data_IF_207747983302
#
_entry.id   IF_207747983302
#
_cell.length_a   1.000
_cell.length_b   1.000
_cell.length_c   1.000
_cell.angle_alpha   90.00
_cell.angle_beta   90.00
_cell.angle_gamma   90.00
#
_symmetry.space_group_name_H-M   'P 1'
#
loop_
_entity.id
_entity.type
_entity.pdbx_description
1 polymer ?
#
# COMPACT_ATOMS: atom_id res chain seq x y z
N UNK A 1 -3.04 8.76 7.18
CA UNK A 1 -2.95 8.26 6.19
C UNK A 1 -3.33 9.22 4.26
N UNK A 2 -2.89 9.11 3.38
CA UNK A 2 -3.09 9.18 2.16
C UNK A 2 -3.10 8.25 1.21
N UNK A 3 -4.15 7.88 0.96
CA UNK A 3 -4.14 6.78 -0.67
C UNK A 3 -3.51 7.02 -1.75
N UNK A 4 -2.50 6.17 -1.98
CA UNK A 4 -1.69 6.57 -3.55
C UNK A 4 -2.17 5.34 -4.52
N UNK A 5 -2.24 5.65 -5.59
CA UNK A 5 -2.19 4.53 -6.80
C UNK A 5 -0.49 4.87 -7.18
N UNK A 6 0.51 3.39 -7.30
CA UNK A 6 1.89 3.56 -7.89
C UNK A 6 1.55 2.39 -8.96
N UNK A 7 2.15 2.68 -10.16
CA UNK A 7 2.50 2.05 -11.59
C UNK A 7 4.08 2.33 -11.25
N UNK A 8 4.21 1.00 -11.69
CA UNK A 8 6.14 0.81 -11.87
C UNK A 8 5.77 -0.72 -12.86
N UNK A 9 7.16 -0.24 -13.34
CA UNK A 9 7.28 -1.71 -14.25
C UNK A 9 9.27 -1.64 -14.38
N UNK A 10 9.88 -3.00 -14.98
CA UNK A 10 11.39 -3.11 -15.63
C UNK A 10 11.38 -2.36 -16.36
N UNK A 11 12.48 -1.80 -16.36
CA UNK A 11 13.60 -0.96 -17.29
C UNK A 11 13.50 -1.54 -19.16
N UNK A 12 12.85 -1.51 -19.99
CA UNK A 12 12.39 -1.87 -21.09
C UNK A 12 13.73 -2.03 -21.74
N UNK A 13 14.51 -3.44 -22.25
CA UNK A 13 15.74 -3.54 -22.35
C UNK A 13 15.32 -3.54 -23.90
N UNK A 14 16.60 -4.11 -25.07
CA UNK A 14 16.44 -4.11 -26.70
C UNK A 14 16.03 -5.69 -26.26
N UNK A 15 15.96 -6.84 -25.35
CA UNK A 15 15.75 -8.31 -25.44
C UNK A 15 14.20 -8.16 -24.87
N UNK A 16 13.41 -7.10 -24.28
CA UNK A 16 12.12 -6.61 -24.07
C UNK A 16 11.63 -5.53 -23.93
N UNK A 17 11.25 -5.38 -24.64
CA UNK A 17 11.00 -3.52 -25.36
C UNK A 17 9.22 -3.57 -24.73
N UNK A 18 8.44 -4.55 -24.33
CA UNK A 18 6.88 -4.61 -23.53
C UNK A 18 7.52 -5.20 -22.42
N UNK A 19 7.49 -4.33 -20.86
CA UNK A 19 7.51 -4.94 -19.67
C UNK A 19 6.09 -4.65 -18.89
N UNK A 20 5.62 -5.47 -18.48
CA UNK A 20 4.03 -5.99 -17.47
C UNK A 20 4.36 -4.34 -16.33
N UNK A 21 3.02 -3.70 -16.66
CA UNK A 21 2.98 -2.87 -15.70
C UNK A 21 2.17 -3.09 -14.39
N UNK A 22 3.16 -3.01 -13.16
CA UNK A 22 2.06 -3.38 -11.56
C UNK A 22 1.69 -2.21 -11.00
N UNK A 23 0.86 -2.50 -10.99
CA UNK A 23 -0.08 -1.07 -9.82
C UNK A 23 -0.34 -1.79 -8.34
N UNK A 24 -0.16 -0.85 -7.74
CA UNK A 24 -0.44 -1.03 -5.97
C UNK A 24 -1.38 -0.13 -5.42
N UNK A 25 -2.24 0.10 -4.58
CA UNK A 25 -3.03 0.84 -3.64
C UNK A 25 -1.58 0.82 -2.48
N UNK A 26 -1.52 2.06 -2.27
CA UNK A 26 -0.52 2.20 -1.30
C UNK A 26 -1.10 3.75 -0.04
N UNK A 27 -1.36 3.21 1.36
CA UNK A 27 -1.63 4.12 2.20
C UNK A 27 0.30 4.55 2.79
N UNK A 28 0.36 5.75 2.69
CA UNK A 28 1.51 6.27 3.00
C UNK A 28 1.10 8.03 3.70
N UNK A 29 1.83 8.48 4.52
CA UNK A 29 1.41 10.10 4.95
C UNK A 29 2.15 10.80 3.31
N UNK A 30 3.16 10.63 2.52
CA UNK A 30 3.53 11.13 0.95
C UNK A 30 3.98 10.29 0.20
N UNK A 31 4.10 10.83 -0.84
CA UNK A 31 4.54 10.60 -2.35
C UNK A 31 5.78 9.51 -2.40
N UNK A 32 7.26 9.95 -1.19
CA UNK A 32 8.31 9.28 -1.55
C UNK A 32 8.01 7.92 -0.19
N UNK A 33 7.19 7.67 0.10
CA UNK A 33 7.19 6.87 1.53
C UNK A 33 6.30 6.15 1.04
N UNK A 34 5.35 6.53 -0.64
CA UNK A 34 4.56 5.51 -1.03
C UNK A 34 5.62 4.74 -1.83
N UNK A 35 6.19 5.72 -2.90
CA UNK A 35 7.59 4.92 -3.80
C UNK A 35 8.25 4.15 -2.83
N UNK A 36 8.60 4.14 -1.79
CA UNK A 36 9.94 3.38 -1.06
C UNK A 36 8.70 1.76 -0.79
N UNK A 37 7.36 1.99 -0.31
CA UNK A 37 6.65 0.92 -0.12
C UNK A 37 6.44 0.41 -1.13
N UNK A 38 6.25 0.89 -2.32
CA UNK A 38 5.72 0.15 -3.27
C UNK A 38 7.19 -0.97 -3.82
N UNK A 39 8.30 -0.27 -3.77
CA UNK A 39 9.56 -1.06 -4.13
C UNK A 39 9.38 -1.92 -3.43
N UNK A 40 9.49 -2.11 -1.96
CA UNK A 40 9.22 -2.87 -0.59
C UNK A 40 8.50 -4.31 -1.53
N UNK A 41 7.35 -3.90 -1.61
CA UNK A 41 6.16 -5.10 -1.66
C UNK A 41 6.84 -5.88 -3.38
N UNK A 42 7.20 -4.95 -3.83
CA UNK A 42 7.18 -5.30 -5.51
C UNK A 42 8.69 -6.35 -5.37
N UNK A 43 9.94 -6.14 -4.50
CA UNK A 43 10.47 -6.89 -4.56
C UNK A 43 10.23 -7.95 -3.52
N UNK A 44 9.31 -8.07 -2.87
CA UNK A 44 8.66 -10.00 -2.42
C UNK A 44 8.03 -10.45 -3.49
N UNK A 45 7.34 -9.50 -4.00
CA UNK A 45 6.08 -10.36 -5.32
C UNK A 45 6.72 -10.92 -6.38
N UNK A 46 7.79 -10.05 -6.98
CA UNK A 46 8.34 -10.46 -8.27
C UNK A 46 9.85 -10.34 -8.02
N UNK A 47 10.64 -9.93 -7.41
CA UNK A 47 12.10 -9.79 -6.94
C UNK A 47 12.87 -8.69 -7.96
N UNK A 48 11.94 -7.60 -7.75
CA UNK A 48 12.40 -6.08 -8.90
C UNK A 48 12.72 -5.33 -7.76
N UNK A 49 14.19 -4.46 -7.98
CA UNK A 49 14.52 -3.94 -7.53
C UNK A 49 14.78 -2.30 -7.87
N UNK A 50 14.87 -1.60 -6.96
CA UNK A 50 14.60 -0.07 -7.18
C UNK A 50 15.25 0.78 -8.40
N UNK A 51 16.59 0.12 -8.86
CA UNK A 51 17.64 0.44 -10.06
C UNK A 51 17.18 -0.43 -10.97
N UNK A 52 16.45 -1.06 -10.98
CA UNK A 52 16.14 -2.14 -12.10
C UNK A 52 14.50 -1.71 -13.09
N UNK A 53 14.02 -0.98 -12.26
CA UNK A 53 12.95 -0.71 -13.03
C UNK A 53 12.56 1.06 -12.28
N UNK A 54 11.19 1.15 -12.95
CA UNK A 54 11.10 2.67 -12.89
C UNK A 54 9.43 2.72 -12.48
N UNK A 55 9.36 3.94 -12.05
CA UNK A 55 7.94 4.08 -11.35
C UNK A 55 6.89 4.92 -12.69
N UNK A 56 5.79 4.70 -13.39
CA UNK A 56 5.41 5.18 -14.84
C UNK A 56 4.52 5.94 -14.37
N UNK A 57 3.55 5.99 -13.12
CA UNK A 57 2.69 7.17 -12.52
C UNK A 57 2.66 6.56 -11.03
N UNK A 58 2.15 8.13 -10.65
CA UNK A 58 2.22 8.32 -9.13
C UNK A 58 0.61 9.00 -9.13
N UNK A 59 -0.22 8.50 -8.16
CA UNK A 59 -1.24 9.53 -8.62
C UNK A 59 -2.03 9.34 -6.94
N UNK A 60 -2.76 10.24 -6.05
CA UNK A 60 -3.02 10.29 -5.11
C UNK A 60 -4.61 10.01 -5.39
N UNK A 61 -5.58 8.99 -4.56
CA UNK A 61 -6.62 8.71 -4.58
C UNK A 61 -7.49 9.58 -3.49
N UNK A 62 -8.31 10.26 -3.75
CA UNK A 62 -9.29 10.37 -3.36
C UNK A 62 -10.80 9.99 -3.22
N UNK A 63 -11.10 9.95 -2.25
CA UNK A 63 -12.64 9.21 -1.82
C UNK A 63 -13.69 9.49 -2.26
N UNK A 64 -14.39 8.97 -2.93
CA UNK A 64 -15.42 9.23 -4.00
C UNK A 64 -16.72 9.67 -3.48
N UNK A 65 -17.35 9.21 -2.39
CA UNK A 65 -18.31 9.62 -1.44
C UNK A 65 -17.63 10.03 0.05
N UNK A 66 -16.96 11.26 0.15
CA UNK A 66 -16.79 11.30 1.65
C UNK A 66 -17.78 11.52 2.57
N UNK A 67 -18.72 11.96 2.29
CA UNK A 67 -19.99 11.83 3.70
C UNK A 67 -20.57 10.81 3.91
N UNK A 68 -20.29 9.66 3.12
CA UNK A 68 -21.23 8.82 3.13
C UNK A 68 -20.27 7.79 3.97
N UNK A 69 -20.92 7.58 5.25
CA UNK A 69 -20.29 6.41 6.06
C UNK A 69 -20.25 5.05 5.54
N UNK A 70 -19.03 4.19 5.51
CA UNK A 70 -18.91 2.87 4.93
C UNK A 70 -18.41 2.26 6.48
N UNK A 71 -18.71 1.02 6.20
CA UNK A 71 -18.38 -0.57 6.97
C UNK A 71 -17.03 -0.80 6.09
N UNK A 72 -15.53 -0.64 6.44
CA UNK A 72 -14.49 -1.19 5.69
C UNK A 72 -14.07 -2.34 6.30
N UNK A 73 -13.68 -3.63 5.88
CA UNK A 73 -12.70 -4.96 6.26
C UNK A 73 -11.49 -4.78 5.99
N UNK A 74 -10.50 -4.78 6.88
CA UNK A 74 -9.05 -4.89 6.15
C UNK A 74 -8.88 -6.19 6.70
N UNK A 75 -7.71 -6.80 5.98
CA UNK A 75 -7.18 -8.43 5.99
C UNK A 75 -5.31 -7.00 6.80
N UNK A 76 -4.98 -8.12 6.85
CA UNK A 76 -3.81 -7.11 7.48
C UNK A 76 -2.62 -8.57 7.83
N UNK A 77 -1.63 -8.32 7.61
CA UNK A 77 -0.07 -9.06 8.39
C UNK A 77 0.73 -8.00 9.06
N UNK A 78 0.97 -8.45 10.43
CA UNK A 78 1.78 -7.79 11.48
C UNK A 78 2.60 -8.68 11.96
N UNK A 79 3.68 -8.10 12.35
CA UNK A 79 4.96 -9.00 13.33
C UNK A 79 4.86 -8.74 14.83
N UNK A 80 4.38 -9.88 15.05
CA UNK A 80 4.64 -9.76 16.83
C UNK A 80 6.04 -10.11 17.28
N UNK A 81 6.47 -10.29 18.81
CA UNK A 81 7.88 -10.32 19.46
C UNK A 81 7.97 -11.70 19.27
N UNK A 82 7.16 -13.09 18.87
CA UNK A 82 7.02 -14.09 18.74
C UNK A 82 6.60 -14.74 17.21
N UNK A 83 5.98 -13.79 16.43
CA UNK A 83 6.15 -14.23 15.12
C UNK A 83 5.14 -13.39 13.80
N UNK A 84 4.86 -14.09 12.81
CA UNK A 84 4.07 -13.20 11.95
C UNK A 84 2.73 -13.68 11.84
N UNK A 85 1.93 -13.01 12.10
CA UNK A 85 0.25 -13.30 12.05
C UNK A 85 -0.89 -12.32 11.43
N UNK A 86 -1.70 -13.36 10.78
CA UNK A 86 -2.15 -12.52 10.22
C UNK A 86 -3.80 -12.08 10.52
N UNK A 87 -4.35 -11.43 10.54
CA UNK A 87 -5.62 -10.48 11.12
C UNK A 87 -6.83 -10.08 10.26
N UNK A 88 -8.04 -10.13 10.62
CA UNK A 88 -8.91 -9.47 9.88
C UNK A 88 -9.86 -8.75 11.11
N UNK A 89 -10.13 -7.38 10.05
CA UNK A 89 -10.83 -6.37 11.31
C UNK A 89 -11.47 -5.29 10.36
N UNK A 90 -12.52 -4.98 11.28
CA UNK A 90 -13.61 -4.11 10.26
C UNK A 90 -13.89 -2.00 11.11
N UNK A 91 -13.67 -1.56 10.29
CA UNK A 91 -13.47 -0.15 10.72
C UNK A 91 -14.56 1.03 10.43
N UNK A 92 -15.29 1.22 10.80
CA UNK A 92 -16.77 2.16 10.37
C UNK A 92 -16.08 3.91 10.60
N UNK A 93 -16.08 4.17 9.24
CA UNK A 93 -15.62 5.67 8.53
C UNK A 93 -15.96 6.33 7.73
N UNK A 94 -15.63 6.97 7.21
CA UNK A 94 -16.63 7.97 5.81
C UNK A 94 -14.95 7.79 4.93
N UNK A 95 -13.97 6.87 4.88
CA UNK A 95 -12.81 7.28 3.89
C UNK A 95 -11.89 6.01 4.15
N UNK A 96 -11.59 5.21 3.17
CA UNK A 96 -10.75 4.26 3.29
C UNK A 96 -9.20 4.90 3.94
N UNK A 97 -8.97 5.99 3.49
CA UNK A 97 -7.67 6.51 4.27
C UNK A 97 -8.15 6.57 5.77
N UNK A 98 -9.02 7.06 6.29
CA UNK A 98 -8.95 7.08 7.87
C UNK A 98 -9.66 6.04 8.39
N UNK A 99 -10.37 4.92 7.95
CA UNK A 99 -10.18 3.07 8.42
C UNK A 99 -8.63 2.82 8.54
N UNK A 100 -8.06 2.89 7.78
CA UNK A 100 -6.70 2.29 7.71
C UNK A 100 -5.80 3.59 8.18
N UNK A 101 -6.14 4.68 8.67
CA UNK A 101 -5.56 5.30 9.98
C UNK A 101 -5.90 4.83 11.09
N UNK A 102 -7.04 4.65 11.23
CA UNK A 102 -7.41 3.85 12.70
C UNK A 102 -6.80 2.39 12.77
N UNK A 103 -6.88 1.34 11.89
CA UNK A 103 -6.30 0.18 11.66
C UNK A 103 -4.92 0.70 12.53
N UNK A 104 -3.77 1.52 11.74
CA UNK A 104 -2.45 1.81 12.43
C UNK A 104 -2.61 2.48 13.73
N UNK A 105 -3.49 3.01 13.95
CA UNK A 105 -3.75 3.67 16.04
C UNK A 105 -4.12 2.23 16.49
N UNK A 106 -4.72 1.41 16.08
CA UNK A 106 -5.27 -0.27 17.06
C UNK A 106 -4.19 -0.39 16.72
N UNK A 107 -3.56 -1.03 16.00
CA UNK A 107 -2.09 -1.92 15.85
C UNK A 107 -1.65 -1.53 16.94
N UNK A 108 -0.98 -0.49 16.76
CA UNK A 108 0.06 0.14 17.52
C UNK A 108 -0.25 0.57 19.14
N UNK A 109 -1.89 0.81 19.75
CA UNK A 109 -1.97 0.67 21.19
C UNK A 109 -2.34 -0.68 21.37
N UNK A 110 -2.95 -1.77 21.01
CA UNK A 110 -3.46 -3.36 21.38
C UNK A 110 -1.70 -4.49 21.01
N UNK A 111 -1.51 -4.24 19.92
CA UNK A 111 0.02 -4.95 19.46
C UNK A 111 1.58 -4.22 19.63
N UNK A 112 1.60 -2.77 19.99
CA UNK A 112 2.61 -2.48 20.15
C UNK A 112 3.28 -2.38 18.45
N UNK A 113 2.63 -2.58 17.15
CA UNK A 113 3.21 -2.78 16.24
C UNK A 113 3.34 -2.19 15.18
#
# INVERSE_FOLDING_TARGET
MKEFEVIGRKLPTQKEKITPLYKMRIFAPDVIVAKSRFWYFLRQLKKFKKSTGEIVSLKQILEESPIKIKNFGIWLRYDSRSGTHNMYREYRDLSVSGAVTQCYRDMGARHRA
#
